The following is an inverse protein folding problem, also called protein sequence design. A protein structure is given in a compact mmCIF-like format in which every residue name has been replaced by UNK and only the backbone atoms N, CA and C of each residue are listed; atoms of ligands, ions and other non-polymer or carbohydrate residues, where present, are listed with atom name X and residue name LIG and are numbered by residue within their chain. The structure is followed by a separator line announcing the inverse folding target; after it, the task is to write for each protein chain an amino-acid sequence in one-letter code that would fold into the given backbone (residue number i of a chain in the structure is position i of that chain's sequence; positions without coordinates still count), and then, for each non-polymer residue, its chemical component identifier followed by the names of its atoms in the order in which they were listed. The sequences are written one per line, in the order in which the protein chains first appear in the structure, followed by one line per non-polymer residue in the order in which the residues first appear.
data_IF_227643957204
#
_entry.id   IF_227643957204
#
_cell.length_a   1.000
_cell.length_b   1.000
_cell.length_c   1.000
_cell.angle_alpha   90.00
_cell.angle_beta   90.00
_cell.angle_gamma   90.00
#
_symmetry.space_group_name_H-M   'P 1'
#
loop_
_entity.id
_entity.type
_entity.pdbx_description
1 polymer ?
#
# COMPACT_ATOMS: atom_id res chain seq x y z
N UNK A 1 7.85 10.15 -20.98
CA UNK A 1 7.21 9.75 -22.09
C UNK A 1 5.44 10.82 -21.69
N UNK A 2 5.18 10.87 -20.44
CA UNK A 2 3.70 11.23 -19.84
C UNK A 2 4.24 12.40 -19.41
N UNK A 3 5.70 12.62 -18.69
CA UNK A 3 5.44 13.91 -18.21
C UNK A 3 5.95 14.96 -19.07
N UNK A 4 6.69 14.75 -20.30
CA UNK A 4 6.47 15.59 -20.90
C UNK A 4 5.39 16.07 -22.09
N UNK A 5 4.59 15.33 -22.39
CA UNK A 5 3.20 15.86 -22.67
C UNK A 5 2.16 16.73 -21.92
N UNK A 6 2.43 16.50 -20.52
CA UNK A 6 1.74 17.16 -19.08
C UNK A 6 2.28 18.32 -19.36
N UNK A 7 3.30 18.88 -19.45
CA UNK A 7 4.00 20.14 -19.05
C UNK A 7 3.60 20.38 -20.77
N UNK A 8 3.67 20.22 -21.82
CA UNK A 8 3.45 20.64 -22.88
C UNK A 8 1.80 21.09 -23.23
N UNK A 9 0.75 20.34 -22.57
CA UNK A 9 -0.23 20.64 -22.20
C UNK A 9 -0.70 21.23 -21.14
N UNK A 10 0.15 21.83 -19.97
CA UNK A 10 -0.56 22.07 -18.57
C UNK A 10 0.32 23.60 -18.62
N UNK A 11 1.43 23.97 -19.01
CA UNK A 11 2.30 24.70 -19.30
C UNK A 11 3.78 24.22 -18.32
N UNK A 12 5.01 24.43 -18.26
CA UNK A 12 6.25 24.45 -17.85
C UNK A 12 6.45 24.37 -16.58
N UNK A 13 5.62 25.27 -15.78
CA UNK A 13 5.59 26.04 -14.09
C UNK A 13 5.14 24.18 -13.28
N UNK A 14 4.75 23.53 -14.01
CA UNK A 14 4.29 22.07 -13.34
C UNK A 14 5.92 21.66 -13.44
N UNK A 15 7.23 21.81 -13.59
CA UNK A 15 8.41 21.13 -13.31
C UNK A 15 8.87 21.36 -12.04
N UNK A 16 8.69 22.14 -11.33
CA UNK A 16 8.60 22.07 -10.15
C UNK A 16 7.89 21.27 -9.14
N UNK A 17 6.61 21.58 -9.33
CA UNK A 17 5.99 20.13 -8.83
C UNK A 17 5.89 18.80 -9.18
N UNK A 18 6.49 18.64 -10.37
CA UNK A 18 7.31 17.20 -10.40
C UNK A 18 8.40 16.81 -9.68
N UNK A 19 9.38 18.29 -9.87
CA UNK A 19 10.07 17.67 -9.05
C UNK A 19 9.80 17.40 -7.15
N UNK A 20 9.15 18.25 -6.79
CA UNK A 20 8.37 18.21 -5.36
C UNK A 20 7.74 16.47 -5.29
N UNK A 21 7.24 15.85 -6.30
CA UNK A 21 6.71 14.54 -6.25
C UNK A 21 7.55 13.64 -6.26
N UNK A 22 8.79 13.93 -6.86
CA UNK A 22 9.81 13.20 -7.40
C UNK A 22 10.57 12.98 -5.93
N UNK A 23 11.18 14.13 -5.32
CA UNK A 23 11.58 14.19 -3.91
C UNK A 23 10.28 13.39 -2.50
N UNK A 24 9.04 13.62 -2.63
CA UNK A 24 8.49 12.87 -1.94
C UNK A 24 7.72 11.20 -1.96
N UNK A 25 8.53 11.05 -3.18
CA UNK A 25 8.67 9.63 -3.66
C UNK A 25 7.03 8.85 -3.79
N UNK A 26 6.53 10.03 -4.51
CA UNK A 26 5.04 10.34 -5.09
C UNK A 26 5.08 9.81 -6.79
N UNK A 27 5.88 10.20 -7.46
CA UNK A 27 6.36 9.92 -8.69
C UNK A 27 7.71 9.91 -8.95
N UNK A 28 8.30 8.92 -9.33
CA UNK A 28 9.28 7.74 -9.09
C UNK A 28 9.25 7.24 -10.69
N UNK A 29 10.67 7.89 -10.88
CA UNK A 29 10.89 6.56 -12.58
C UNK A 29 11.14 5.47 -11.97
N UNK A 30 10.49 4.41 -12.77
CA UNK A 30 10.63 2.53 -11.82
C UNK A 30 11.60 2.05 -13.14
N UNK A 31 12.61 2.21 -12.22
CA UNK A 31 13.73 1.95 -13.02
C UNK A 31 14.09 0.59 -13.49
N UNK A 32 14.44 -0.24 -14.51
CA UNK A 32 14.03 -1.86 -14.85
C UNK A 32 15.19 -2.63 -14.11
N UNK A 33 15.64 -1.70 -12.82
CA UNK A 33 16.84 -2.94 -11.88
C UNK A 33 16.51 -2.38 -10.48
N UNK A 34 15.43 -1.81 -9.72
CA UNK A 34 15.58 -0.77 -8.48
C UNK A 34 14.70 -1.59 -7.80
N UNK A 35 13.38 -2.21 -7.88
CA UNK A 35 12.98 -3.30 -7.54
C UNK A 35 13.91 -5.26 -7.05
N UNK A 36 15.06 -5.19 -7.41
CA UNK A 36 15.63 -6.42 -7.40
C UNK A 36 16.71 -6.37 -5.74
N UNK A 37 16.76 -4.77 -5.72
CA UNK A 37 17.38 -4.97 -4.56
C UNK A 37 17.48 -5.43 -2.75
N UNK A 38 15.89 -5.10 -2.52
CA UNK A 38 14.83 -5.37 -1.46
C UNK A 38 14.50 -6.98 -1.64
N UNK A 39 14.94 -8.03 -2.43
CA UNK A 39 14.47 -9.17 -2.26
C UNK A 39 16.20 -10.25 -2.46
N UNK A 40 17.07 -9.38 -3.16
CA UNK A 40 18.84 -10.03 -3.11
C UNK A 40 19.18 -10.62 -2.07
N UNK A 41 19.01 -9.61 -0.58
CA UNK A 41 19.50 -9.63 0.87
C UNK A 41 18.80 -11.29 1.09
N UNK A 42 17.98 -11.66 0.80
CA UNK A 42 17.40 -13.08 1.16
C UNK A 42 17.71 -14.50 0.39
N UNK A 43 17.92 -13.92 -0.59
CA UNK A 43 18.09 -15.67 -1.76
C UNK A 43 19.18 -15.38 -2.68
N UNK A 44 20.37 -14.79 -2.09
CA UNK A 44 21.98 -15.24 -2.52
C UNK A 44 22.05 -15.96 -2.08
N UNK A 45 21.44 -16.78 -1.33
CA UNK A 45 22.84 -18.48 -0.95
C UNK A 45 22.12 -19.36 -1.56
N UNK A 46 21.06 -19.94 -2.32
CA UNK A 46 21.37 -21.11 -3.55
C UNK A 46 20.52 -20.48 -5.13
N UNK A 47 21.21 -20.52 -6.09
CA UNK A 47 21.83 -21.68 -6.53
C UNK A 47 22.83 -21.04 -7.63
N UNK A 48 24.02 -22.19 -7.99
CA UNK A 48 24.31 -22.32 -9.01
C UNK A 48 24.07 -23.14 -10.09
N UNK A 49 24.29 -22.95 -11.07
CA UNK A 49 24.49 -23.79 -12.82
C UNK A 49 22.69 -23.76 -13.42
N UNK A 50 22.64 -23.29 -14.71
CA UNK A 50 21.89 -24.16 -15.45
C UNK A 50 20.59 -24.04 -16.10
N UNK A 51 19.65 -23.56 -14.88
CA UNK A 51 18.29 -23.01 -15.13
C UNK A 51 18.28 -21.58 -15.06
N UNK A 52 19.35 -20.78 -15.53
CA UNK A 52 19.11 -19.34 -15.24
C UNK A 52 17.91 -18.43 -16.30
N UNK A 53 17.88 -19.17 -17.34
CA UNK A 53 17.35 -18.51 -18.64
C UNK A 53 15.68 -18.19 -18.39
N UNK A 54 15.45 -19.31 -17.59
CA UNK A 54 13.56 -19.36 -17.31
C UNK A 54 13.52 -18.58 -16.13
N UNK A 55 14.28 -18.50 -15.13
CA UNK A 55 14.10 -17.77 -13.86
C UNK A 55 14.65 -16.34 -13.83
N UNK A 56 15.02 -16.07 -14.82
CA UNK A 56 15.47 -14.08 -15.30
C UNK A 56 14.04 -13.81 -15.86
N UNK A 57 13.61 -14.50 -16.75
CA UNK A 57 11.89 -13.88 -17.37
C UNK A 57 10.72 -13.90 -15.80
N UNK A 58 11.16 -14.69 -14.80
CA UNK A 58 9.86 -14.58 -14.03
C UNK A 58 10.57 -13.54 -12.62
N UNK A 59 11.93 -13.65 -12.70
CA UNK A 59 12.36 -12.62 -11.59
C UNK A 59 12.27 -10.74 -12.76
N UNK A 60 12.33 -10.96 -13.73
CA UNK A 60 11.88 -9.40 -15.01
C UNK A 60 10.33 -9.37 -14.31
N UNK A 61 9.60 -9.83 -14.39
CA UNK A 61 8.26 -10.13 -14.16
C UNK A 61 7.91 -10.03 -12.99
N UNK A 62 9.09 -9.99 -12.00
CA UNK A 62 8.31 -9.69 -10.92
C UNK A 62 9.34 -7.95 -10.23
N UNK A 63 10.10 -7.91 -10.96
CA UNK A 63 10.59 -6.45 -10.94
C UNK A 63 10.19 -5.29 -11.44
N UNK A 64 8.73 -6.32 -12.64
CA UNK A 64 8.10 -5.33 -12.65
C UNK A 64 6.78 -4.90 -12.28
N UNK A 65 6.78 -5.66 -11.03
CA UNK A 65 5.72 -5.89 -10.29
C UNK A 65 6.03 -5.51 -9.00
N UNK A 66 5.49 -3.80 -8.76
CA UNK A 66 5.38 -3.24 -7.66
C UNK A 66 5.10 -3.88 -6.50
N UNK A 67 5.94 -3.79 -5.19
CA UNK A 67 5.82 -4.14 -3.26
C UNK A 67 4.17 -4.09 -3.08
N UNK A 68 3.55 -2.86 -3.68
CA UNK A 68 2.05 -2.75 -3.48
C UNK A 68 1.05 -4.36 -3.88
N UNK A 69 1.43 -4.77 -4.93
CA UNK A 69 0.58 -5.93 -5.21
C UNK A 69 1.14 -7.09 -4.09
N UNK A 70 2.18 -7.37 -3.75
CA UNK A 70 2.32 -8.41 -2.86
C UNK A 70 1.89 -8.16 -1.33
N UNK A 71 2.14 -6.69 -1.18
CA UNK A 71 1.09 -6.04 0.17
C UNK A 71 -0.15 -6.84 0.10
N UNK A 72 -0.89 -5.74 -0.96
CA UNK A 72 -2.21 -5.70 -1.38
C UNK A 72 -3.25 -7.27 -1.12
N UNK A 73 -2.41 -8.03 -1.87
CA UNK A 73 -2.55 -10.15 -1.41
C UNK A 73 -2.24 -10.05 0.21
N UNK A 74 -1.26 -9.69 0.98
CA UNK A 74 -0.76 -10.52 2.00
C UNK A 74 -1.48 -9.78 3.12
N UNK A 75 -1.97 -8.48 2.78
CA UNK A 75 -2.86 -7.43 3.88
C UNK A 75 -4.36 -7.68 3.40
N UNK A 76 -4.72 -8.26 2.13
CA UNK A 76 -6.19 -8.05 1.73
C UNK A 76 -6.59 -6.45 1.47
N UNK A 77 -5.54 -5.34 0.67
CA UNK A 77 -6.22 -4.41 0.54
C UNK A 77 -7.31 -4.64 -0.39
N UNK A 78 -7.29 -5.33 -1.40
CA UNK A 78 -8.61 -4.96 -2.39
C UNK A 78 -9.22 -6.15 -1.87
N UNK A 79 -10.30 -6.03 -1.52
CA UNK A 79 -11.79 -7.00 -1.07
C UNK A 79 -11.89 -7.63 -2.37
N UNK A 80 -12.37 -8.93 -2.34
CA UNK A 80 -12.97 -9.93 -3.41
C UNK A 80 -14.64 -9.79 -3.03
N UNK A 81 -15.22 -8.60 -3.77
CA UNK A 81 -16.48 -8.61 -3.03
C UNK A 81 -17.54 -9.41 -4.75
N UNK A 82 -17.77 -10.31 -4.64
CA UNK A 82 -18.62 -10.91 -6.06
C UNK A 82 -19.78 -9.77 -5.77
N UNK A 83 -19.98 -8.87 -6.41
CA UNK A 83 -21.12 -7.54 -6.64
C UNK A 83 -21.50 -6.63 -6.10
N UNK A 84 -22.12 -5.77 -5.82
CA UNK A 84 -21.91 -4.65 -5.15
C UNK A 84 -22.00 -4.69 -3.75
N UNK A 85 -21.06 -3.71 -2.96
CA UNK A 85 -21.04 -3.56 -1.61
C UNK A 85 -21.83 -3.11 -0.89
N UNK A 86 -22.22 -3.76 -0.48
CA UNK A 86 -23.41 -3.49 1.03
C UNK A 86 -22.79 -1.94 1.85
N UNK A 87 -22.93 -0.90 1.50
CA UNK A 87 -22.41 0.21 2.59
C UNK A 87 -23.98 0.87 3.84
N UNK A 88 -24.81 0.21 3.80
CA UNK A 88 -25.69 0.62 4.97
C UNK A 88 -25.18 -0.83 5.71
N UNK A 89 -24.93 -2.01 5.94
CA UNK A 89 -24.11 -2.74 6.79
C UNK A 89 -22.53 -2.76 6.47
N UNK A 90 -21.65 -2.36 6.68
CA UNK A 90 -20.49 -2.20 6.17
C UNK A 90 -19.98 -3.26 7.49
N UNK A 91 -19.14 -4.01 6.48
CA UNK A 91 -18.38 -5.67 7.12
C UNK A 91 -17.11 -5.23 7.12
N UNK A 92 -16.60 -4.76 6.97
CA UNK A 92 -14.86 -3.67 7.07
C UNK A 92 -14.28 -2.76 6.73
N UNK A 93 -13.40 -1.82 6.51
CA UNK A 93 -13.19 -0.75 5.81
C UNK A 93 -12.90 -0.49 4.66
N UNK A 94 -13.22 -1.73 4.07
CA UNK A 94 -13.20 -1.05 2.92
C UNK A 94 -14.20 0.03 2.18
N UNK A 95 -15.57 0.14 2.99
CA UNK A 95 -16.76 1.17 2.94
C UNK A 95 -16.61 2.29 2.74
N UNK A 96 -14.98 3.04 3.01
CA UNK A 96 -14.50 4.63 2.37
C UNK A 96 -14.06 4.50 1.53
N UNK A 97 -14.06 3.42 0.92
CA UNK A 97 -13.77 3.41 -0.95
C UNK A 97 -14.75 2.31 -1.52
N UNK A 98 -16.00 2.38 -0.98
CA UNK A 98 -17.29 1.59 -1.58
C UNK A 98 -16.48 0.22 -2.13
N UNK A 99 -15.61 -0.64 -1.37
CA UNK A 99 -15.39 -1.89 -1.23
C UNK A 99 -14.15 -2.37 -2.44
N UNK A 100 -13.55 -1.41 -2.87
CA UNK A 100 -12.83 -1.28 -3.94
C UNK A 100 -11.35 -0.82 -3.05
N UNK A 101 -11.15 -0.60 -1.94
CA UNK A 101 -10.03 -0.83 -1.04
C UNK A 101 -10.26 -0.57 0.09
N UNK A 102 -9.80 -1.36 1.09
CA UNK A 102 -9.37 -1.16 2.59
C UNK A 102 -7.85 -0.52 2.36
N UNK A 103 -7.42 1.04 3.57
CA UNK A 103 -6.63 1.66 3.50
C UNK A 103 -5.24 0.94 4.34
N UNK A 104 -4.68 0.83 4.00
CA UNK A 104 -3.30 0.37 4.60
C UNK A 104 -2.78 0.58 5.65
N UNK A 105 -2.69 1.96 6.42
CA UNK A 105 -2.76 2.03 7.68
C UNK A 105 -4.08 2.18 8.60
N UNK A 106 -5.38 1.10 8.30
CA UNK A 106 -6.07 0.23 8.43
C UNK A 106 -5.61 -1.14 8.92
N UNK A 107 -5.51 -1.45 7.93
CA UNK A 107 -4.61 -2.67 8.12
C UNK A 107 -3.20 -3.40 9.00
N UNK A 108 -2.81 -2.55 9.10
CA UNK A 108 -1.49 -2.52 9.67
C UNK A 108 -1.81 -2.17 11.17
N UNK A 109 -2.73 -1.77 11.65
CA UNK A 109 -3.19 -1.30 13.05
C UNK A 109 -4.21 -2.54 13.40
N UNK A 110 -4.91 -2.74 12.70
CA UNK A 110 -5.66 -4.55 12.25
C UNK A 110 -4.54 -5.21 13.16
N UNK A 111 -3.47 -5.81 12.32
CA UNK A 111 -2.33 -6.50 12.99
C UNK A 111 -1.51 -6.27 14.04
N UNK A 112 -1.44 -5.20 15.07
CA UNK A 112 -1.26 -4.80 16.02
C UNK A 112 -2.28 -4.88 17.13
N UNK A 113 -3.21 -4.55 17.11
CA UNK A 113 -4.28 -4.60 17.89
C UNK A 113 -4.68 -5.71 17.88
N UNK A 114 -4.41 -6.80 16.99
CA UNK A 114 -5.20 -8.04 17.11
C UNK A 114 -6.99 -7.76 16.58
N UNK A 115 -7.43 -8.91 16.18
CA UNK A 115 -8.71 -8.94 15.47
C UNK A 115 -10.16 -8.44 15.94
N UNK A 116 -10.18 -6.98 16.50
CA UNK A 116 -10.60 -6.75 17.00
C UNK A 116 -11.39 -5.50 15.87
N UNK A 117 -12.77 -5.05 15.37
CA UNK A 117 -13.63 -4.80 14.61
C UNK A 117 -13.44 -3.34 15.20
N UNK A 118 -12.51 -2.46 15.67
CA UNK A 118 -12.56 -1.15 15.85
C UNK A 118 -12.91 -0.21 15.09
N UNK A 119 -12.62 -0.49 14.08
CA UNK A 119 -12.34 0.58 12.31
C UNK A 119 -13.98 0.43 11.53
N UNK A 120 -14.61 -0.87 11.78
CA UNK A 120 -15.73 -1.37 11.09
C UNK A 120 -17.35 -0.53 11.69
N UNK A 121 -17.11 -0.18 13.42
CA UNK A 121 -17.99 0.55 14.00
C UNK A 121 -18.31 1.76 13.43
N UNK A 122 -19.10 2.37 12.63
CA UNK A 122 -19.76 3.06 12.31
C UNK A 122 -19.28 4.52 13.36
N UNK A 123 -18.99 5.33 13.13
CA UNK A 123 -18.45 7.09 14.10
C UNK A 123 -19.56 7.36 14.96
N UNK A 124 -20.93 7.42 14.73
CA UNK A 124 -21.88 7.09 16.09
C UNK A 124 -21.78 6.56 16.99
N UNK A 125 -20.74 5.02 16.70
CA UNK A 125 -21.35 4.21 17.93
C UNK A 125 -19.49 4.82 18.76
N UNK A 126 -18.23 5.17 18.24
CA UNK A 126 -17.45 5.69 19.52
C UNK A 126 -17.86 6.87 19.92
N UNK A 127 -18.17 6.27 21.28
CA UNK A 127 -18.00 7.69 22.92
C UNK A 127 -16.68 8.26 22.24
N UNK A 128 -16.43 9.07 23.25
CA UNK A 128 -14.75 9.93 23.58
C UNK A 128 -13.94 8.69 23.19
N UNK A 129 -12.56 9.48 22.69
CA UNK A 129 -11.59 8.38 22.77
C UNK A 129 -11.20 8.31 23.99
N UNK A 130 -11.09 7.02 24.46
CA UNK A 130 -10.65 6.63 25.54
C UNK A 130 -8.87 7.37 25.54
N UNK A 131 -9.55 8.97 26.40
CA UNK A 131 -8.32 9.49 27.28
C UNK A 131 -7.46 8.70 27.97
N UNK A 132 -6.28 8.22 27.98
CA UNK A 132 -4.99 7.88 28.79
C UNK A 132 -5.08 8.23 30.37
N UNK A 133 -5.93 7.82 31.29
CA UNK A 133 -5.52 8.18 32.51
C UNK A 133 -4.36 8.54 32.69
N UNK A 134 -4.08 9.43 33.07
CA UNK A 134 -2.80 9.44 34.00
C UNK A 134 -2.77 9.21 35.45
N UNK A 135 -2.71 7.97 35.67
CA UNK A 135 -3.14 7.65 37.40
C UNK A 135 -1.68 8.50 37.65
N UNK A 136 -2.12 9.60 38.30
CA UNK A 136 -1.19 10.57 39.25
C UNK A 136 -1.53 10.14 40.65
N UNK A 137 -1.03 8.86 40.96
CA UNK A 137 -1.10 8.01 42.29
C UNK A 137 -0.27 9.57 42.90
N UNK A 138 -1.21 10.18 43.98
CA UNK A 138 -1.17 10.88 45.23
C UNK A 138 -0.76 10.45 46.29
N UNK A 139 0.50 10.89 46.46
CA UNK A 139 1.47 10.33 47.64
C UNK A 139 0.59 11.56 49.09
#
# INVERSE_FOLDING_TARGET
MAELHFLQSYGPEHLLTFSNLRRAGLLTEQAPGDTLTAVESKVSKLVTDKAAGKITDAFSSLAKRSNFRAISKKLNLIPRVDGEYDLKVPRDMAYVFSGAYVPLSCRLIEQVRGSHPFMCRPLPSLGPWPVPTSSHSSN
#
